data_IF_926202949094
#
_entry.id   IF_926202949094
#
_cell.length_a   1.000
_cell.length_b   1.000
_cell.length_c   1.000
_cell.angle_alpha   90.00
_cell.angle_beta   90.00
_cell.angle_gamma   90.00
#
_symmetry.space_group_name_H-M   'P 1'
#
loop_
_entity.id
_entity.type
_entity.pdbx_description
1 polymer ?
#
# COMPACT_ATOMS: atom_id res chain seq x y z
N UNK A 1 -4.05 8.11 7.81
CA UNK A 1 -2.96 8.36 7.53
C UNK A 1 -1.68 8.95 7.73
N UNK A 2 -0.50 8.54 6.94
CA UNK A 2 0.84 9.04 7.82
C UNK A 2 0.94 10.20 7.71
N UNK A 3 0.41 11.30 6.44
CA UNK A 3 0.65 12.65 6.54
C UNK A 3 0.01 13.12 7.97
N UNK A 4 -1.29 12.61 8.85
CA UNK A 4 -1.43 12.71 9.52
C UNK A 4 -0.94 12.72 10.94
N UNK A 5 -0.15 11.36 10.94
CA UNK A 5 0.39 10.68 12.04
C UNK A 5 1.43 11.73 12.09
N UNK A 6 2.02 12.47 11.13
CA UNK A 6 3.18 12.99 11.41
C UNK A 6 2.90 14.34 11.89
N UNK A 7 1.60 15.16 11.53
CA UNK A 7 1.56 16.14 12.15
C UNK A 7 1.03 15.89 13.99
N UNK A 8 0.51 14.67 14.32
CA UNK A 8 0.28 14.46 15.36
C UNK A 8 1.57 14.15 16.53
N UNK A 9 2.19 13.72 15.83
CA UNK A 9 3.38 13.16 16.35
C UNK A 9 4.64 14.87 16.56
N UNK A 10 4.57 15.42 15.50
CA UNK A 10 5.16 17.02 16.09
C UNK A 10 4.43 17.89 16.96
N UNK A 11 3.31 17.72 17.20
CA UNK A 11 1.97 18.26 17.91
C UNK A 11 2.71 17.91 19.18
N UNK A 12 2.55 16.64 19.22
CA UNK A 12 2.45 16.08 20.70
C UNK A 12 4.28 16.13 21.35
N UNK A 13 5.10 16.55 20.60
CA UNK A 13 6.56 16.92 20.79
C UNK A 13 6.75 18.33 21.14
N UNK A 14 6.09 18.83 21.02
CA UNK A 14 5.67 20.30 21.00
C UNK A 14 4.95 20.98 22.58
N UNK A 15 4.05 19.87 22.80
CA UNK A 15 3.22 19.87 23.55
C UNK A 15 4.11 19.54 25.20
N UNK A 16 4.66 17.87 24.88
CA UNK A 16 5.18 17.62 25.72
C UNK A 16 6.46 18.31 26.82
N UNK A 17 6.83 19.26 25.27
CA UNK A 17 8.38 20.07 25.80
C UNK A 17 7.48 21.13 26.61
N UNK A 18 6.39 21.64 26.36
CA UNK A 18 5.71 22.78 27.14
C UNK A 18 5.16 22.09 28.62
N UNK A 19 4.58 20.76 28.51
CA UNK A 19 3.35 20.76 29.99
C UNK A 19 4.62 19.60 30.34
N UNK A 20 5.32 19.18 30.61
CA UNK A 20 5.97 18.13 31.23
C UNK A 20 5.09 17.51 32.15
N UNK A 21 4.33 17.72 32.82
CA UNK A 21 3.69 17.09 33.96
C UNK A 21 2.16 16.91 33.23
N UNK A 22 1.88 17.00 31.86
CA UNK A 22 0.60 16.49 31.33
C UNK A 22 1.01 16.06 30.22
N UNK A 23 2.11 15.31 30.06
CA UNK A 23 2.74 14.62 28.99
C UNK A 23 1.27 13.32 28.22
N UNK A 24 1.42 13.40 26.76
CA UNK A 24 1.06 12.65 25.66
C UNK A 24 1.50 11.57 25.00
N UNK A 25 1.01 10.21 25.19
CA UNK A 25 1.48 9.81 24.44
C UNK A 25 0.57 9.17 22.58
N UNK A 26 1.21 9.00 21.78
CA UNK A 26 0.42 8.91 20.61
C UNK A 26 0.70 6.78 20.52
N UNK A 27 -0.30 6.57 20.59
CA UNK A 27 -0.44 5.22 19.91
C UNK A 27 -1.48 4.68 18.97
N UNK A 28 -0.05 4.44 17.85
CA UNK A 28 -0.48 4.64 16.23
C UNK A 28 -0.71 3.26 15.86
N UNK A 29 -1.80 2.73 15.44
CA UNK A 29 -2.51 1.67 14.70
C UNK A 29 -2.74 1.65 13.29
N UNK A 30 -2.01 2.54 12.93
CA UNK A 30 -2.61 2.28 11.04
C UNK A 30 -1.85 2.92 10.06
N UNK A 31 -0.60 3.93 10.88
CA UNK A 31 0.36 4.72 10.03
C UNK A 31 1.59 4.22 9.54
N UNK A 32 1.79 3.60 8.54
CA UNK A 32 2.99 2.81 8.14
C UNK A 32 3.91 3.35 7.37
N UNK A 33 4.42 4.19 7.56
CA UNK A 33 5.25 4.73 7.02
C UNK A 33 6.57 4.51 8.06
N UNK A 34 7.74 3.97 7.45
CA UNK A 34 9.12 3.77 8.33
C UNK A 34 9.78 5.02 8.33
N UNK A 35 9.25 6.17 8.02
CA UNK A 35 9.92 7.16 8.93
C UNK A 35 9.67 7.77 10.24
N UNK A 36 8.93 6.81 10.46
CA UNK A 36 8.46 7.26 12.24
C UNK A 36 9.34 6.32 13.15
N UNK A 37 9.98 5.74 12.83
CA UNK A 37 10.67 4.56 13.54
C UNK A 37 12.32 5.04 13.57
N UNK A 38 12.28 5.91 12.14
CA UNK A 38 13.86 5.90 11.69
C UNK A 38 14.16 7.44 12.06
N UNK A 39 13.93 8.38 10.76
CA UNK A 39 14.25 10.15 10.83
C UNK A 39 13.25 10.68 11.24
N UNK A 40 12.08 10.20 11.94
CA UNK A 40 11.32 11.10 12.09
C UNK A 40 10.72 10.29 13.67
N UNK A 41 11.47 9.58 14.35
CA UNK A 41 11.25 8.78 15.41
C UNK A 41 11.04 9.75 16.46
N UNK A 42 9.84 9.38 17.27
CA UNK A 42 9.66 10.03 18.31
C UNK A 42 9.36 9.57 19.51
N UNK A 43 10.06 9.64 20.86
CA UNK A 43 9.95 8.93 22.23
C UNK A 43 8.55 8.69 22.90
N UNK A 44 7.38 9.76 22.22
CA UNK A 44 5.96 9.91 22.51
C UNK A 44 5.43 9.07 21.57
N UNK A 45 5.75 8.26 20.66
CA UNK A 45 4.80 7.89 19.69
C UNK A 45 5.58 6.36 19.45
N UNK A 46 4.06 5.21 19.40
CA UNK A 46 4.21 3.87 19.83
C UNK A 46 3.73 3.45 18.83
N UNK A 47 3.51 2.43 17.67
CA UNK A 47 3.66 1.82 16.46
C UNK A 47 2.96 0.71 16.52
N UNK A 48 1.74 -0.13 17.08
CA UNK A 48 1.60 -1.85 16.97
C UNK A 48 1.28 -2.37 15.51
N UNK A 49 1.39 -1.29 14.54
CA UNK A 49 1.37 -2.00 13.21
C UNK A 49 3.01 -2.67 12.83
N UNK A 50 2.47 -3.55 11.63
CA UNK A 50 3.94 -3.50 10.84
C UNK A 50 4.12 -2.50 10.32
N UNK A 51 5.27 -2.24 10.06
CA UNK A 51 6.00 -1.01 9.20
C UNK A 51 5.43 -1.47 7.11
N UNK A 52 5.60 -0.94 6.90
CA UNK A 52 5.49 -0.56 5.24
C UNK A 52 6.31 -1.88 4.47
N UNK A 53 8.02 -1.71 4.63
CA UNK A 53 8.58 -1.79 4.97
C UNK A 53 8.27 -3.82 5.24
N UNK A 54 8.15 -4.26 6.19
CA UNK A 54 7.39 -5.34 6.69
C UNK A 54 6.67 -6.19 5.59
N UNK A 55 5.45 -5.24 5.37
CA UNK A 55 4.31 -5.94 4.28
C UNK A 55 4.55 -5.88 3.41
N UNK A 56 5.68 -4.83 2.55
CA UNK A 56 5.75 -5.29 1.07
C UNK A 56 7.18 -6.36 1.10
N UNK A 57 8.05 -6.52 2.40
CA UNK A 57 8.80 -8.06 2.02
C UNK A 57 7.96 -8.91 2.53
N UNK A 58 6.75 -9.41 2.85
CA UNK A 58 5.95 -10.72 2.75
C UNK A 58 5.79 -10.18 1.38
N UNK A 59 4.63 -9.39 1.11
CA UNK A 59 4.47 -9.59 -0.39
C UNK A 59 5.29 -9.42 -1.36
N UNK A 60 6.26 -9.05 -1.33
CA UNK A 60 7.47 -9.67 -2.48
C UNK A 60 7.78 -11.14 -2.08
N UNK A 61 8.08 -11.53 -1.33
CA UNK A 61 8.76 -13.08 -0.88
C UNK A 61 7.45 -14.01 -1.18
N UNK A 62 6.23 -13.67 -1.32
CA UNK A 62 4.98 -14.27 -1.98
C UNK A 62 5.10 -14.32 -3.48
N UNK A 63 5.43 -13.24 -3.88
CA UNK A 63 5.41 -12.82 -5.41
C UNK A 63 6.38 -14.00 -5.63
N UNK A 64 7.71 -14.01 -5.14
CA UNK A 64 8.94 -14.74 -5.33
C UNK A 64 8.43 -16.26 -5.63
N UNK A 65 7.78 -17.07 -4.74
CA UNK A 65 7.71 -18.21 -4.69
C UNK A 65 6.05 -18.55 -5.36
N UNK A 66 5.00 -17.57 -6.32
CA UNK A 66 4.10 -17.44 -7.16
C UNK A 66 4.60 -17.92 -8.42
N UNK A 67 4.40 -18.95 -9.21
CA UNK A 67 4.96 -19.48 -10.39
C UNK A 67 4.27 -18.27 -11.08
N UNK A 68 5.31 -18.22 -12.31
CA UNK A 68 4.28 -17.22 -13.27
C UNK A 68 4.88 -15.73 -13.33
N UNK A 69 4.91 -14.93 -11.74
CA UNK A 69 4.98 -13.96 -12.13
C UNK A 69 6.63 -13.41 -12.76
N UNK A 70 6.60 -12.33 -13.98
CA UNK A 70 8.21 -11.91 -14.05
C UNK A 70 7.78 -10.61 -14.78
N UNK A 71 6.30 -9.82 -14.97
CA UNK A 71 6.16 -8.74 -14.86
C UNK A 71 5.47 -7.80 -13.81
N UNK A 72 5.48 -6.50 -13.04
CA UNK A 72 5.05 -6.38 -11.95
C UNK A 72 4.78 -4.63 -12.83
N UNK A 73 3.38 -4.14 -12.49
CA UNK A 73 3.23 -2.84 -12.36
C UNK A 73 2.53 -2.70 -11.39
N UNK A 74 3.62 -0.92 -10.50
CA UNK A 74 3.22 -0.52 -9.18
C UNK A 74 2.32 0.48 -9.64
N UNK A 75 1.47 0.48 -8.99
CA UNK A 75 0.08 1.78 -9.00
C UNK A 75 -0.15 2.18 -7.36
N UNK A 76 0.70 3.48 -6.89
CA UNK A 76 0.20 3.62 -5.16
C UNK A 76 -0.69 5.25 -5.63
N UNK A 77 -0.99 5.29 -4.55
CA UNK A 77 -1.31 6.84 -3.72
C UNK A 77 -0.22 7.52 -3.56
N UNK A 78 -0.14 9.00 -4.08
CA UNK A 78 0.40 10.12 -4.08
C UNK A 78 0.62 10.70 -2.82
N UNK A 79 1.33 10.18 -1.49
CA UNK A 79 1.42 11.05 -0.19
C UNK A 79 2.53 9.44 0.67
N UNK A 80 3.17 10.29 1.99
CA UNK A 80 4.14 9.69 2.57
C UNK A 80 4.10 8.20 2.34
N UNK A 81 2.94 7.87 2.90
CA UNK A 81 2.67 6.43 2.60
C UNK A 81 3.02 5.60 1.01
N UNK A 82 2.78 6.09 0.38
CA UNK A 82 1.98 5.43 -0.91
C UNK A 82 3.93 5.67 -1.61
N UNK A 83 4.29 6.40 -1.46
CA UNK A 83 5.93 6.50 -1.59
C UNK A 83 6.60 5.73 -0.79
N UNK A 84 6.32 5.65 0.75
CA UNK A 84 7.21 4.95 1.15
C UNK A 84 7.31 3.32 0.82
N UNK A 85 5.88 2.90 0.28
CA UNK A 85 5.72 1.66 -0.38
C UNK A 85 6.39 1.16 -1.55
N UNK A 86 6.42 2.45 -2.32
CA UNK A 86 7.45 2.07 -3.68
C UNK A 86 8.59 2.06 -3.55
N UNK A 87 9.09 3.10 -3.25
CA UNK A 87 10.70 2.48 -2.30
C UNK A 87 10.47 1.64 -1.88
N UNK A 88 10.11 0.86 -1.15
CA UNK A 88 10.24 -0.53 -0.28
C UNK A 88 10.39 -1.96 -1.34
N UNK A 89 9.13 -1.21 -2.18
CA UNK A 89 9.07 -2.45 -2.96
C UNK A 89 10.05 -2.23 -4.41
N UNK A 90 10.84 -1.53 -4.79
CA UNK A 90 12.12 -1.24 -5.59
C UNK A 90 13.21 -2.05 -5.20
N UNK A 91 13.27 -1.81 -3.53
CA UNK A 91 14.26 -2.29 -3.08
C UNK A 91 14.44 -3.33 -2.99
N UNK A 92 13.10 -3.92 -2.06
CA UNK A 92 12.81 -5.59 -2.66
C UNK A 92 12.67 -6.55 -3.43
N UNK A 93 12.23 -6.10 -4.41
CA UNK A 93 11.49 -6.55 -5.68
C UNK A 93 13.86 -6.80 -6.31
N UNK A 94 14.58 -5.75 -6.33
CA UNK A 94 15.89 -6.19 -6.65
C UNK A 94 16.85 -7.15 -5.89
N UNK A 95 16.07 -7.12 -4.45
CA UNK A 95 16.95 -7.90 -3.72
C UNK A 95 16.53 -9.18 -3.95
N UNK A 96 15.41 -9.35 -4.01
CA UNK A 96 14.83 -11.20 -2.98
C UNK A 96 14.37 -11.49 -4.90
N UNK A 97 13.84 -10.72 -5.60
CA UNK A 97 13.15 -11.43 -7.19
C UNK A 97 13.62 -10.49 -7.97
N UNK A 98 15.10 -10.43 -8.43
CA UNK A 98 15.52 -10.00 -9.34
C UNK A 98 15.43 -10.05 -11.22
N UNK A 99 14.81 -11.00 -11.18
CA UNK A 99 13.99 -11.60 -11.90
C UNK A 99 12.35 -11.87 -12.53
N UNK A 100 11.96 -10.79 -11.56
CA UNK A 100 10.77 -9.69 -11.65
C UNK A 100 11.04 -8.56 -12.10
N UNK A 101 10.80 -8.19 -13.54
CA UNK A 101 10.58 -6.72 -14.04
C UNK A 101 9.71 -6.21 -13.55
N UNK A 102 10.53 -4.25 -13.04
CA UNK A 102 9.12 -3.62 -13.32
C UNK A 102 8.86 -2.43 -14.43
N UNK A 103 7.77 -3.26 -14.83
CA UNK A 103 7.08 -2.48 -16.20
C UNK A 103 6.30 -1.60 -15.94
N UNK A 104 6.25 -0.34 -15.16
CA UNK A 104 5.51 0.21 -14.66
C UNK A 104 5.48 0.51 -13.13
N UNK A 105 5.28 1.88 -12.79
CA UNK A 105 5.55 2.76 -11.67
C UNK A 105 5.11 3.89 -11.51
N UNK A 106 3.69 4.11 -11.02
CA UNK A 106 2.80 5.26 -11.12
C UNK A 106 2.38 5.22 -9.68
N UNK A 107 2.37 7.32 -9.39
CA UNK A 107 1.31 7.62 -8.17
C UNK A 107 0.18 8.13 -8.51
N UNK A 108 -0.88 7.81 -8.23
CA UNK A 108 -2.61 7.92 -8.44
C UNK A 108 -2.51 9.83 -7.92
N UNK A 109 -2.86 10.81 -8.90
CA UNK A 109 -2.48 12.20 -8.67
C UNK A 109 -4.18 12.85 -9.09
N UNK A 110 -5.42 13.12 -8.31
CA UNK A 110 -4.74 13.43 -7.12
C UNK A 110 -5.03 12.32 -5.97
N UNK A 111 -4.61 12.14 -4.83
CA UNK A 111 -4.67 10.78 -3.79
C UNK A 111 -6.34 11.07 -3.55
N UNK A 112 -6.94 9.70 -3.74
CA UNK A 112 -7.96 10.11 -3.29
C UNK A 112 -9.32 10.44 -3.55
N UNK A 113 -8.83 11.04 -4.90
CA UNK A 113 -9.85 12.12 -5.34
C UNK A 113 -10.03 11.50 -6.91
N UNK A 114 -9.26 10.38 -7.35
CA UNK A 114 -9.58 10.10 -9.05
C UNK A 114 -10.54 9.42 -9.16
N UNK A 115 -11.33 9.47 -9.76
CA UNK A 115 -12.64 8.78 -10.03
C UNK A 115 -12.41 7.98 -11.52
N UNK A 116 -12.15 8.38 -12.45
CA UNK A 116 -11.50 7.43 -13.59
C UNK A 116 -10.04 6.87 -13.78
N UNK A 117 -10.28 5.29 -13.70
CA UNK A 117 -9.23 4.59 -13.70
C UNK A 117 -8.96 4.21 -15.00
N UNK A 118 -9.54 4.57 -15.74
CA UNK A 118 -9.37 3.71 -17.18
C UNK A 118 -8.32 4.17 -17.55
N UNK A 119 -7.51 5.18 -17.50
CA UNK A 119 -6.05 5.63 -18.24
C UNK A 119 -5.12 4.40 -17.17
N UNK A 120 -5.09 4.53 -16.22
CA UNK A 120 -4.45 3.45 -16.00
C UNK A 120 -4.49 1.99 -15.61
N UNK A 121 -5.59 1.80 -16.12
CA UNK A 121 -6.07 0.17 -17.27
C UNK A 121 -5.02 -0.01 -17.99
N UNK A 122 -5.84 1.19 -18.93
CA UNK A 122 -4.77 1.20 -20.22
C UNK A 122 -3.63 0.80 -19.93
N UNK A 123 -2.59 1.93 -19.16
CA UNK A 123 -1.10 1.42 -19.12
C UNK A 123 -0.87 0.02 -18.32
N UNK A 124 -1.41 -0.19 -17.51
CA UNK A 124 -0.93 -1.62 -17.27
C UNK A 124 -1.00 -2.47 -18.12
N UNK A 125 -2.67 -2.86 -18.89
CA UNK A 125 -2.43 -3.55 -20.04
C UNK A 125 -1.36 -3.27 -21.27
N UNK A 126 -1.29 -2.21 -21.30
CA UNK A 126 -0.21 -1.94 -22.78
C UNK A 126 1.37 -1.95 -22.21
N UNK A 127 1.22 -2.12 -20.88
CA UNK A 127 3.02 -2.70 -20.62
C UNK A 127 3.54 -4.26 -20.22
N UNK A 128 2.05 -4.90 -20.59
CA UNK A 128 2.44 -6.69 -20.51
C UNK A 128 2.75 -7.18 -19.30
N UNK A 129 2.27 -6.47 -17.87
CA UNK A 129 2.28 -6.59 -17.03
C UNK A 129 1.54 -8.03 -16.45
N UNK A 130 2.07 -9.41 -15.88
CA UNK A 130 1.27 -10.06 -15.57
C UNK A 130 0.83 -9.98 -14.09
N UNK A 131 1.30 -8.94 -12.65
CA UNK A 131 1.06 -8.26 -11.84
C UNK A 131 0.97 -7.13 -11.30
N UNK A 132 -0.16 -6.81 -10.52
CA UNK A 132 -0.13 -5.38 -9.88
C UNK A 132 0.35 -5.16 -8.53
N UNK A 133 1.20 -4.79 -8.17
CA UNK A 133 1.45 -4.41 -6.87
C UNK A 133 1.19 -2.93 -6.23
N UNK A 134 0.49 -3.23 -5.51
CA UNK A 134 -0.17 -1.85 -4.89
C UNK A 134 -0.39 -1.42 -3.07
N UNK A 135 -0.24 -0.65 -3.02
CA UNK A 135 -0.86 -0.41 -1.30
C UNK A 135 -1.88 0.62 -1.10
N UNK A 136 -2.06 0.93 -2.46
CA UNK A 136 -3.85 1.85 -2.21
C UNK A 136 -4.77 1.01 -1.47
N UNK A 137 -5.49 2.09 -0.92
CA UNK A 137 -6.47 1.63 0.71
C UNK A 137 -7.71 2.35 -0.22
N UNK A 138 -9.17 2.13 0.54
CA UNK A 138 -10.15 3.06 0.38
C UNK A 138 -10.82 3.32 -1.03
N UNK A 139 -11.21 3.96 -1.27
CA UNK A 139 -11.89 4.39 -2.54
C UNK A 139 -10.81 4.47 -3.80
N UNK A 140 -9.33 4.46 -3.83
CA UNK A 140 -8.81 4.60 -5.12
C UNK A 140 -8.75 3.04 -5.07
N UNK A 141 -8.41 2.06 -4.17
CA UNK A 141 -8.32 0.23 -4.47
C UNK A 141 -9.69 0.20 -5.09
N UNK A 142 -10.52 0.37 -3.84
CA UNK A 142 -12.23 -0.31 -4.75
C UNK A 142 -12.42 0.22 -6.28
N UNK A 143 -12.04 1.24 -6.74
CA UNK A 143 -11.87 2.17 -7.75
C UNK A 143 -11.20 0.75 -9.24
N UNK A 144 -10.13 1.38 -8.79
CA UNK A 144 -9.02 0.20 -9.36
C UNK A 144 -8.93 -1.58 -9.52
N UNK A 145 -9.54 -2.22 -8.57
CA UNK A 145 -10.03 -3.23 -8.75
C UNK A 145 -11.18 -3.38 -9.47
N UNK A 146 -12.69 -2.33 -9.21
CA UNK A 146 -13.54 -2.60 -10.32
C UNK A 146 -13.75 -1.97 -11.88
N UNK A 147 -12.67 -1.10 -12.01
CA UNK A 147 -11.91 -1.06 -13.33
C UNK A 147 -11.19 -2.23 -13.95
N UNK A 148 -10.43 -2.85 -13.16
CA UNK A 148 -9.81 -4.12 -13.67
C UNK A 148 -10.72 -5.20 -14.45
N UNK A 149 -11.59 -4.99 -13.07
CA UNK A 149 -12.58 -6.30 -13.36
C UNK A 149 -13.63 -5.85 -14.63
N UNK A 150 -13.79 -4.80 -14.58
CA UNK A 150 -14.79 -4.45 -15.78
C UNK A 150 -14.15 -4.85 -17.18
N UNK A 151 -12.79 -4.13 -17.16
CA UNK A 151 -11.43 -4.55 -18.54
C UNK A 151 -11.36 -5.66 -18.63
N UNK A 152 -11.46 -6.77 -17.79
CA UNK A 152 -11.15 -8.37 -17.25
C UNK A 152 -9.40 -8.22 -17.78
N UNK A 153 -9.24 -7.40 -17.07
CA UNK A 153 -7.40 -7.25 -16.91
C UNK A 153 -7.03 -8.13 -16.52
N UNK A 154 -6.50 -9.47 -17.32
CA UNK A 154 -5.56 -10.34 -16.46
C UNK A 154 -4.97 -10.41 -15.74
N UNK A 155 -4.55 -10.04 -14.85
CA UNK A 155 -3.29 -9.85 -13.71
C UNK A 155 -3.55 -10.15 -12.94
N UNK A 156 -2.45 -10.58 -11.51
CA UNK A 156 -2.71 -11.00 -9.78
C UNK A 156 -2.64 -9.88 -9.12
N UNK A 157 -3.61 -9.34 -8.41
CA UNK A 157 -3.39 -8.38 -7.55
C UNK A 157 -2.61 -8.45 -6.37
N UNK A 158 -1.54 -7.88 -6.05
CA UNK A 158 -0.59 -7.93 -4.55
C UNK A 158 -1.25 -6.47 -3.95
N UNK A 159 -1.63 -7.29 -2.51
CA UNK A 159 -1.97 -5.71 -1.68
C UNK A 159 -2.40 -5.47 -0.25
N UNK A 160 -1.85 -4.84 0.59
CA UNK A 160 -2.37 -4.63 1.81
C UNK A 160 -3.44 -4.94 2.05
N UNK A 161 -4.51 -4.04 1.49
CA UNK A 161 -5.69 -3.70 2.16
C UNK A 161 -7.05 -4.39 0.85
N UNK A 162 -6.61 -5.24 -0.26
CA UNK A 162 -7.60 -5.57 -0.71
C UNK A 162 -8.94 -6.59 -0.33
N UNK A 163 -8.56 -7.48 0.95
CA UNK A 163 -9.46 -8.23 1.28
C UNK A 163 -10.20 -7.78 2.69
N UNK A 164 -9.75 -6.31 3.34
CA UNK A 164 -10.76 -6.17 4.24
C UNK A 164 -12.00 -5.55 3.61
N UNK A 165 -13.08 -6.30 4.49
CA UNK A 165 -14.47 -6.22 4.33
C UNK A 165 -14.89 -5.17 3.82
N UNK A 166 -14.45 -3.91 4.08
CA UNK A 166 -14.81 -2.90 3.64
C UNK A 166 -14.69 -2.79 2.18
N UNK A 167 -13.63 -3.08 2.01
CA UNK A 167 -12.48 -2.99 0.51
C UNK A 167 -14.05 -4.23 -0.74
N UNK A 168 -13.52 -5.67 -0.34
CA UNK A 168 -14.69 -6.87 -0.94
C UNK A 168 -15.99 -6.39 -0.83
N UNK A 169 -16.29 -5.62 0.25
CA UNK A 169 -17.92 -4.59 -0.01
C UNK A 169 -18.18 -4.21 -1.24
N UNK A 170 -17.04 -3.39 -1.44
CA UNK A 170 -17.01 -2.21 -2.30
C UNK A 170 -16.69 -2.35 -4.03
N UNK A 171 -16.10 -4.20 -3.86
CA UNK A 171 -15.93 -4.35 -5.59
C UNK A 171 -17.18 -4.84 -6.32
N UNK A 172 -18.45 -4.67 -5.64
CA UNK A 172 -19.34 -5.46 -6.41
C UNK A 172 -19.50 -6.63 -7.31
N UNK A 173 -20.48 -6.88 -7.82
CA UNK A 173 -20.53 -8.34 -8.94
C UNK A 173 -19.35 -8.88 -9.46
N UNK A 174 -18.86 -8.19 -9.72
CA UNK A 174 -17.47 -8.69 -11.07
C UNK A 174 -15.98 -8.81 -9.94
N UNK A 175 -15.90 -8.76 -8.75
CA UNK A 175 -15.45 -8.86 -7.96
C UNK A 175 -14.51 -10.45 -8.19
N UNK A 176 -15.17 -11.40 -8.81
CA UNK A 176 -15.12 -12.61 -8.67
C UNK A 176 -14.28 -13.03 -10.20
N UNK A 177 -13.86 -12.06 -10.75
CA UNK A 177 -13.01 -11.76 -12.46
C UNK A 177 -11.56 -11.76 -11.96
N UNK A 178 -11.27 -11.17 -10.33
CA UNK A 178 -10.00 -10.16 -10.26
C UNK A 178 -9.26 -11.29 -9.30
N UNK A 179 -7.70 -12.35 -9.11
CA UNK A 179 -7.00 -12.30 -8.65
C UNK A 179 -6.30 -11.89 -7.57
N UNK A 180 -6.63 -11.90 -6.38
CA UNK A 180 -6.08 -10.47 -5.48
C UNK A 180 -5.79 -11.92 -4.28
N UNK A 181 -4.35 -11.34 -4.21
CA UNK A 181 -3.58 -11.83 -2.89
C UNK A 181 -3.51 -10.81 -1.86
N UNK A 182 -3.55 -10.63 -0.60
CA UNK A 182 -3.11 -9.53 0.44
C UNK A 182 -2.22 -10.34 1.64
N UNK A 183 -1.27 -9.27 2.21
CA UNK A 183 -0.76 -9.66 3.56
C UNK A 183 -1.54 -9.31 4.59
N UNK A 184 -1.55 -9.95 5.43
CA UNK A 184 -2.45 -9.69 6.79
C UNK A 184 -1.48 -10.28 8.35
N UNK A 185 -1.78 -9.10 9.22
CA UNK A 185 -1.04 -9.70 10.26
C UNK A 185 -1.66 -10.77 11.41
N UNK A 186 -2.78 -10.84 10.67
CA UNK A 186 -3.91 -11.54 11.40
C UNK A 186 -4.95 -12.12 10.76
N UNK A 187 -5.26 -13.61 10.84
CA UNK A 187 -6.12 -14.17 9.85
C UNK A 187 -6.75 -15.03 10.91
N UNK A 188 -7.97 -14.68 10.97
CA UNK A 188 -9.39 -15.70 11.48
C UNK A 188 -9.77 -17.34 10.28
N UNK A 189 -9.25 -18.30 11.42
CA UNK A 189 -9.47 -19.86 10.13
C UNK A 189 -11.17 -19.75 10.59
#
# INVERSE_FOLDING_TARGET
GSNHALNIIQFIGKHNKRNPDKAMLFLNHSAITTAFTNELCSFWHFRFDANVDMKVAGLVTQMGRDVGIKKVYMLNQNYAYGKSFQAAAHALIKERTPNIEIVGDELIVPFGKTQDFTPFIAKIKASGADTVLTGNWGPDLVRLIKYAAGANLPVQFYTIYGGLTSSVAGYGADAHKISLKQINEYHEN
#
